data_IF_660844262140
#
_entry.id   IF_660844262140
#
_cell.length_a   1.000
_cell.length_b   1.000
_cell.length_c   1.000
_cell.angle_alpha   90.00
_cell.angle_beta   90.00
_cell.angle_gamma   90.00
#
_symmetry.space_group_name_H-M   'P 1'
#
loop_
_entity.id
_entity.type
_entity.pdbx_description
1 polymer ?
#
# COMPACT_ATOMS: atom_id res chain seq x y z
N UNK A 1 -30.52 27.60 12.13
CA UNK A 1 -30.21 27.14 10.61
C UNK A 1 -28.79 26.21 11.17
N UNK A 2 -28.71 24.86 10.84
CA UNK A 2 -27.59 24.17 10.62
C UNK A 2 -26.26 24.69 9.80
N UNK A 3 -24.99 24.53 9.72
CA UNK A 3 -24.17 25.52 8.92
C UNK A 3 -24.03 24.08 8.05
N UNK A 4 -23.69 24.72 6.66
CA UNK A 4 -23.53 23.64 5.64
C UNK A 4 -22.59 22.51 5.74
N UNK A 5 -21.25 22.73 6.81
CA UNK A 5 -20.57 21.66 7.28
C UNK A 5 -21.41 20.80 8.01
N UNK A 6 -22.33 20.91 9.03
CA UNK A 6 -22.92 20.47 9.86
C UNK A 6 -23.93 18.83 9.34
N UNK A 7 -24.40 19.59 8.09
CA UNK A 7 -25.43 19.15 7.16
C UNK A 7 -24.77 18.15 6.26
N UNK A 8 -23.65 18.42 5.86
CA UNK A 8 -22.55 17.48 4.90
C UNK A 8 -22.29 16.21 6.02
N UNK A 9 -21.75 16.75 7.20
CA UNK A 9 -21.42 15.49 8.38
C UNK A 9 -23.04 14.45 8.47
N UNK A 10 -23.81 15.38 8.94
CA UNK A 10 -25.22 14.82 9.29
C UNK A 10 -25.12 13.50 7.81
N UNK A 11 -25.05 13.88 6.51
CA UNK A 11 -25.28 12.98 5.26
C UNK A 11 -24.48 11.75 5.27
N UNK A 12 -23.40 12.39 5.46
CA UNK A 12 -22.11 11.45 6.14
C UNK A 12 -22.33 10.32 6.70
N UNK A 13 -23.07 10.51 8.03
CA UNK A 13 -23.10 10.08 8.92
C UNK A 13 -24.09 8.54 8.52
N UNK A 14 -25.47 9.55 7.91
CA UNK A 14 -26.82 8.50 7.49
C UNK A 14 -25.50 7.13 6.48
N UNK A 15 -25.00 7.72 5.99
CA UNK A 15 -24.55 6.85 4.50
C UNK A 15 -23.61 5.67 5.27
N UNK A 16 -23.07 6.21 6.52
CA UNK A 16 -21.98 5.40 7.40
C UNK A 16 -22.89 4.51 8.17
N UNK A 17 -23.94 4.51 9.20
CA UNK A 17 -24.32 4.15 9.69
C UNK A 17 -25.48 3.32 8.57
N UNK A 18 -25.74 3.23 7.60
CA UNK A 18 -26.29 2.54 6.84
C UNK A 18 -25.64 1.23 5.85
N UNK A 19 -24.55 1.56 5.89
CA UNK A 19 -23.45 0.52 5.60
C UNK A 19 -22.75 -0.34 6.82
N UNK A 20 -23.03 0.17 7.92
CA UNK A 20 -22.71 -0.29 9.16
C UNK A 20 -23.89 -1.46 9.55
N UNK A 21 -25.29 -1.26 8.94
CA UNK A 21 -26.25 -1.95 9.15
C UNK A 21 -26.06 -3.14 8.71
N UNK A 22 -25.50 -3.28 7.35
CA UNK A 22 -25.58 -4.48 6.64
C UNK A 22 -24.46 -5.09 7.46
N UNK A 23 -23.11 -4.92 8.68
CA UNK A 23 -22.35 -5.38 8.81
C UNK A 23 -22.21 -5.50 9.95
N UNK A 24 -22.34 -7.13 10.59
CA UNK A 24 -22.27 -7.74 12.20
C UNK A 24 -20.69 -7.47 12.73
N UNK A 25 -20.48 -6.58 13.65
CA UNK A 25 -19.19 -6.22 14.28
C UNK A 25 -18.73 -7.73 15.19
N UNK A 26 -19.63 -8.58 15.47
CA UNK A 26 -19.64 -9.74 16.13
C UNK A 26 -18.90 -10.90 15.18
N UNK A 27 -19.62 -10.81 13.87
CA UNK A 27 -19.09 -12.37 13.81
C UNK A 27 -17.60 -12.02 12.60
N UNK A 28 -17.35 -13.35 12.24
CA UNK A 28 -15.74 -13.52 11.44
C UNK A 28 -16.53 -13.99 10.11
N UNK A 29 -16.41 -12.92 8.87
CA UNK A 29 -16.76 -13.63 7.60
C UNK A 29 -15.63 -14.11 6.59
N UNK A 30 -16.80 -14.98 6.01
CA UNK A 30 -15.27 -15.61 5.24
C UNK A 30 -14.69 -14.62 3.90
N UNK A 31 -13.64 -15.10 3.40
CA UNK A 31 -12.98 -13.76 2.63
C UNK A 31 -14.11 -13.58 1.16
N UNK A 32 -15.00 -14.48 0.51
CA UNK A 32 -15.90 -14.11 -0.49
C UNK A 32 -17.00 -13.18 0.01
N UNK A 33 -17.59 -13.66 1.34
CA UNK A 33 -18.65 -12.14 2.24
C UNK A 33 -18.23 -11.16 2.09
N UNK A 34 -16.56 -11.51 2.83
CA UNK A 34 -16.35 -9.70 2.62
C UNK A 34 -16.11 -9.41 1.70
N UNK A 35 -15.77 -9.60 0.56
CA UNK A 35 -15.20 -8.90 -0.66
C UNK A 35 -16.43 -8.54 -1.31
N UNK A 36 -17.36 -8.92 -1.15
CA UNK A 36 -19.04 -8.63 -1.28
C UNK A 36 -19.75 -7.61 -0.45
N UNK A 37 -19.08 -7.77 0.80
CA UNK A 37 -19.84 -6.75 1.74
C UNK A 37 -19.07 -5.39 1.59
N UNK A 38 -17.92 -5.60 1.09
CA UNK A 38 -17.17 -4.14 0.75
C UNK A 38 -17.63 -3.71 -0.18
N UNK A 39 -18.02 -4.36 -1.46
CA UNK A 39 -18.48 -3.72 -2.65
C UNK A 39 -19.71 -2.94 -2.15
N UNK A 40 -20.93 -3.43 -1.76
CA UNK A 40 -22.14 -3.64 -1.47
C UNK A 40 -21.78 -1.67 -0.12
N UNK A 41 -20.55 -1.55 0.77
CA UNK A 41 -20.94 -0.74 1.61
C UNK A 41 -20.24 0.34 1.27
N UNK A 42 -19.45 0.18 0.11
CA UNK A 42 -18.63 1.51 -0.54
C UNK A 42 -19.72 2.67 -1.14
N UNK A 43 -20.44 3.36 -0.80
CA UNK A 43 -21.36 4.17 -0.96
C UNK A 43 -21.11 5.55 -1.48
N UNK A 44 -19.18 6.14 -0.99
CA UNK A 44 -19.01 7.03 -1.52
C UNK A 44 -19.77 7.74 -3.20
N UNK A 45 -19.19 8.60 -3.51
CA UNK A 45 -19.43 9.43 -5.25
C UNK A 45 -18.10 9.27 -5.73
N UNK A 46 -17.10 8.84 -4.96
CA UNK A 46 -15.81 8.29 -5.82
C UNK A 46 -15.48 6.92 -5.29
N UNK A 47 -14.18 6.47 -6.32
CA UNK A 47 -14.36 5.15 -6.59
C UNK A 47 -13.55 4.85 -5.22
N UNK A 48 -14.06 4.17 -3.91
CA UNK A 48 -13.29 4.24 -2.86
C UNK A 48 -11.79 2.84 -3.05
N UNK A 49 -10.80 3.40 -2.33
CA UNK A 49 -9.70 2.32 -2.02
C UNK A 49 -10.51 1.18 -0.98
N UNK A 50 -10.00 0.03 -1.62
CA UNK A 50 -10.00 -1.24 -0.23
C UNK A 50 -8.82 -1.03 0.16
N UNK A 51 -8.65 -1.44 1.84
CA UNK A 51 -7.69 -1.59 2.55
C UNK A 51 -7.95 -2.85 3.40
N UNK A 52 -6.71 -3.70 3.52
CA UNK A 52 -6.25 -4.80 4.19
C UNK A 52 -5.78 -3.97 5.60
N UNK A 53 -6.67 -4.15 6.80
CA UNK A 53 -5.52 -3.95 8.31
C UNK A 53 -5.18 -5.68 8.63
N UNK A 54 -4.32 -5.77 8.85
CA UNK A 54 -3.22 -7.08 9.17
C UNK A 54 -2.92 -6.90 10.13
N UNK A 55 -3.37 -7.51 11.78
CA UNK A 55 -2.27 -7.35 12.95
C UNK A 55 -1.79 -8.52 12.90
N UNK A 56 -0.51 -8.89 12.77
CA UNK A 56 0.72 -9.57 13.22
C UNK A 56 0.96 -9.91 14.77
N UNK A 57 1.03 -11.07 15.45
CA UNK A 57 2.02 -11.73 16.20
C UNK A 57 2.97 -11.40 16.41
N UNK A 58 3.78 -10.34 16.15
CA UNK A 58 5.07 -10.07 16.64
C UNK A 58 5.79 -9.05 17.20
N UNK A 59 6.53 -8.36 17.39
CA UNK A 59 7.18 -7.74 18.32
C UNK A 59 7.90 -6.51 17.24
N UNK A 60 7.19 -5.42 16.94
CA UNK A 60 7.67 -4.64 16.16
C UNK A 60 9.16 -3.80 16.62
N UNK A 61 9.19 -3.75 18.13
CA UNK A 61 10.48 -3.10 18.62
C UNK A 61 11.64 -3.77 18.21
N UNK A 62 11.77 -5.22 18.24
CA UNK A 62 12.77 -6.11 17.60
C UNK A 62 13.35 -5.83 16.37
N UNK A 63 14.34 -5.91 15.60
CA UNK A 63 14.32 -5.61 14.12
C UNK A 63 14.73 -6.94 13.23
N UNK A 64 14.62 -7.89 14.15
CA UNK A 64 14.60 -9.23 13.48
C UNK A 64 13.08 -9.79 13.47
N UNK A 65 12.36 -9.31 14.16
CA UNK A 65 10.57 -9.06 13.75
C UNK A 65 9.86 -8.28 12.82
N UNK A 66 10.67 -7.26 12.48
CA UNK A 66 10.35 -6.22 11.54
C UNK A 66 9.61 -7.11 10.52
N UNK A 67 8.84 -7.37 9.70
CA UNK A 67 8.10 -7.78 8.89
C UNK A 67 7.86 -6.40 7.78
N UNK A 68 8.83 -6.79 6.38
CA UNK A 68 8.64 -5.48 5.75
C UNK A 68 9.21 -6.38 4.24
N UNK A 69 8.11 -6.00 3.01
CA UNK A 69 8.30 -6.64 1.75
C UNK A 69 7.48 -5.97 0.56
N UNK A 70 7.83 -6.06 -0.50
CA UNK A 70 6.81 -6.02 -1.40
C UNK A 70 6.25 -6.70 -2.69
N UNK A 71 4.65 -6.43 -2.76
CA UNK A 71 4.77 -7.56 -3.96
C UNK A 71 3.95 -7.23 -5.35
N UNK A 72 3.59 -7.55 -6.01
CA UNK A 72 3.04 -7.35 -7.59
C UNK A 72 1.42 -8.07 -7.15
N UNK A 73 0.67 -7.05 -7.18
CA UNK A 73 -0.93 -7.45 -7.46
C UNK A 73 -0.97 -7.61 -8.58
N UNK A 74 -1.96 -8.83 -8.81
CA UNK A 74 -2.25 -9.96 -10.18
C UNK A 74 -3.25 -8.83 -10.87
N UNK A 75 -4.08 -8.31 -10.11
CA UNK A 75 -4.91 -6.61 -11.03
C UNK A 75 -4.18 -5.53 -10.70
N UNK A 76 -3.51 -5.26 -9.38
CA UNK A 76 -2.56 -3.89 -10.14
C UNK A 76 -3.97 -3.49 -8.45
N UNK A 77 -3.54 -1.80 -8.08
CA UNK A 77 -3.95 -1.25 -7.15
C UNK A 77 -5.22 -0.12 -7.73
N UNK A 78 -5.30 -0.33 -9.16
CA UNK A 78 -6.44 0.69 -9.62
C UNK A 78 -5.68 1.96 -9.52
N UNK A 79 -4.61 2.85 -8.62
CA UNK A 79 -3.87 3.77 -8.95
C UNK A 79 -2.55 4.13 -10.19
N UNK A 80 -2.75 4.93 -10.89
CA UNK A 80 -1.30 5.19 -11.70
C UNK A 80 -0.21 5.72 -10.67
N UNK A 81 0.59 5.05 -10.43
CA UNK A 81 1.91 5.63 -9.83
C UNK A 81 2.93 6.32 -10.95
N UNK A 82 3.40 7.69 -10.34
CA UNK A 82 4.28 8.50 -11.22
C UNK A 82 6.00 7.62 -10.36
N UNK A 83 6.03 7.60 -11.25
CA UNK A 83 7.82 6.93 -10.90
C UNK A 83 8.76 8.01 -11.33
N UNK A 84 9.55 8.15 -9.73
CA UNK A 84 11.07 9.04 -10.12
C UNK A 84 11.85 7.91 -10.43
N UNK A 85 12.99 8.29 -11.20
CA UNK A 85 13.97 7.41 -10.88
C UNK A 85 15.14 8.01 -11.40
N UNK A 86 16.26 7.46 -10.18
CA UNK A 86 17.76 8.27 -10.30
C UNK A 86 18.78 7.14 -10.70
N UNK A 87 19.18 7.67 -11.81
CA UNK A 87 19.87 6.68 -12.63
C UNK A 87 21.09 7.69 -13.72
N UNK A 88 22.46 7.21 -13.71
CA UNK A 88 23.06 7.60 -14.18
C UNK A 88 23.41 7.12 -15.91
N UNK A 89 23.84 7.42 -16.92
CA UNK A 89 24.57 7.28 -18.40
C UNK A 89 23.12 6.20 -18.79
N UNK A 90 23.81 5.02 -19.24
CA UNK A 90 22.42 4.37 -20.00
C UNK A 90 21.68 4.11 -19.25
N UNK A 91 21.90 3.75 -17.91
CA UNK A 91 20.64 3.11 -17.47
C UNK A 91 19.53 4.17 -17.40
N UNK A 92 19.79 5.64 -16.99
CA UNK A 92 18.64 7.01 -17.35
C UNK A 92 17.44 6.69 -19.18
N UNK A 93 18.75 6.21 -19.68
CA UNK A 93 18.03 5.80 -21.19
C UNK A 93 17.17 4.92 -21.34
N UNK A 94 17.17 3.54 -20.08
CA UNK A 94 16.37 2.66 -19.82
C UNK A 94 15.61 2.65 -19.11
N UNK A 95 15.43 3.34 -18.37
CA UNK A 95 14.43 3.94 -17.56
C UNK A 95 13.20 5.07 -18.19
N UNK A 96 13.84 5.65 -19.37
CA UNK A 96 12.46 6.56 -19.70
C UNK A 96 12.15 5.65 -20.90
N UNK A 97 13.15 4.06 -21.97
CA UNK A 97 12.15 3.45 -22.53
C UNK A 97 11.09 2.89 -21.39
N UNK A 98 11.54 2.19 -20.42
CA UNK A 98 10.43 1.51 -19.42
C UNK A 98 9.37 2.56 -19.19
N UNK A 99 9.44 3.36 -19.80
CA UNK A 99 8.66 4.57 -19.33
C UNK A 99 8.09 5.18 -17.80
N UNK A 100 9.30 5.45 -17.08
CA UNK A 100 9.44 6.28 -16.20
C UNK A 100 9.24 7.92 -16.29
N UNK A 101 8.32 8.35 -15.61
CA UNK A 101 7.86 9.74 -15.45
C UNK A 101 8.60 10.63 -15.20
N UNK A 102 9.78 11.08 -14.72
CA UNK A 102 10.74 11.51 -13.83
C UNK A 102 12.16 10.63 -13.81
N UNK A 103 13.08 11.55 -14.43
CA UNK A 103 14.60 10.71 -14.83
C UNK A 103 15.19 11.03 -14.75
N UNK A 104 16.56 11.21 -13.65
CA UNK A 104 17.61 12.36 -13.76
C UNK A 104 18.50 11.99 -12.50
N UNK A 105 19.36 12.59 -12.35
CA UNK A 105 20.46 12.88 -11.77
C UNK A 105 20.69 13.77 -10.01
N UNK A 106 21.88 14.60 -10.21
CA UNK A 106 22.53 15.66 -9.08
C UNK A 106 20.83 16.65 -9.40
N UNK A 107 20.44 16.71 -10.91
CA UNK A 107 19.16 17.81 -10.90
C UNK A 107 18.31 17.73 -10.22
N UNK A 108 17.60 16.91 -10.13
CA UNK A 108 16.43 16.56 -9.38
C UNK A 108 16.61 16.59 -7.98
N UNK A 109 18.02 16.42 -7.69
CA UNK A 109 18.31 16.32 -5.72
C UNK A 109 17.73 17.81 -5.45
N UNK A 110 18.60 18.49 -6.42
CA UNK A 110 18.30 20.04 -6.30
C UNK A 110 17.12 20.77 -6.60
N UNK A 111 16.09 19.81 -7.30
CA UNK A 111 15.13 20.52 -7.26
C UNK A 111 13.90 20.13 -6.10
N UNK A 112 14.10 19.31 -5.64
CA UNK A 112 12.97 18.60 -4.86
C UNK A 112 13.26 18.88 -3.14
N UNK A 113 14.63 19.57 -2.90
CA UNK A 113 15.33 19.92 -2.01
C UNK A 113 15.44 21.82 -2.01
N UNK A 114 15.63 22.25 -3.16
CA UNK A 114 14.97 24.00 -3.32
C UNK A 114 13.69 24.27 -3.51
N UNK A 115 12.69 23.30 -4.66
CA UNK A 115 11.49 23.98 -4.77
C UNK A 115 10.40 22.71 -3.76
N UNK A 116 10.89 21.88 -2.83
CA UNK A 116 9.92 21.10 -2.23
C UNK A 116 9.13 20.25 -3.11
N UNK A 117 9.61 20.03 -4.46
CA UNK A 117 8.66 19.20 -5.35
C UNK A 117 8.87 17.83 -5.02
N UNK A 118 7.11 17.24 -5.09
CA UNK A 118 7.00 16.19 -4.71
C UNK A 118 5.81 15.08 -5.71
N UNK A 119 5.87 15.88 -7.17
CA UNK A 119 4.80 15.07 -7.99
C UNK A 119 5.46 13.52 -8.54
N UNK A 120 5.41 12.88 -7.63
CA UNK A 120 6.12 12.22 -7.83
C UNK A 120 5.16 10.57 -6.41
N UNK A 121 4.84 9.27 -6.92
CA UNK A 121 4.18 8.56 -6.16
C UNK A 121 5.45 7.91 -5.62
N UNK A 122 6.44 6.99 -6.20
CA UNK A 122 7.44 5.99 -6.39
C UNK A 122 8.87 6.73 -6.52
N UNK A 123 9.81 6.26 -5.46
CA UNK A 123 10.61 6.60 -6.10
C UNK A 123 11.99 5.09 -6.54
N UNK A 124 12.63 5.07 -7.60
CA UNK A 124 13.55 4.20 -7.78
C UNK A 124 15.18 4.44 -7.92
N UNK A 125 16.19 3.83 -7.30
CA UNK A 125 17.62 4.22 -7.45
C UNK A 125 18.42 3.27 -7.73
N UNK A 126 19.54 3.83 -8.45
CA UNK A 126 20.61 2.55 -9.04
C UNK A 126 21.57 2.63 -7.56
N UNK A 127 22.04 1.61 -7.25
CA UNK A 127 22.78 1.28 -6.08
C UNK A 127 23.87 2.52 -5.51
N UNK A 128 24.30 2.86 -6.86
CA UNK A 128 25.40 4.22 -7.18
C UNK A 128 24.84 5.48 -6.94
N UNK A 129 23.65 5.81 -7.02
CA UNK A 129 22.99 6.79 -6.68
C UNK A 129 22.39 6.98 -5.53
N UNK A 130 22.33 5.59 -4.52
CA UNK A 130 21.85 5.96 -3.16
C UNK A 130 22.96 7.09 -2.58
N UNK A 131 23.94 7.16 -2.87
CA UNK A 131 24.66 8.34 -2.15
C UNK A 131 24.59 9.48 -2.15
N UNK A 132 23.62 9.98 -2.83
CA UNK A 132 23.01 11.31 -3.30
C UNK A 132 21.84 11.45 -2.84
N UNK A 133 21.07 10.45 -3.28
CA UNK A 133 19.82 10.09 -2.52
C UNK A 133 19.54 10.04 -0.78
N UNK A 134 20.44 9.57 -0.51
CA UNK A 134 21.05 9.92 1.00
C UNK A 134 20.60 10.91 1.62
N UNK A 135 21.03 12.35 0.84
CA UNK A 135 21.10 13.77 1.23
C UNK A 135 19.90 13.54 1.25
N UNK A 136 18.51 13.44 0.33
CA UNK A 136 17.27 13.36 0.61
C UNK A 136 16.53 13.15 2.08
N UNK A 137 17.17 11.63 2.81
CA UNK A 137 16.69 11.33 3.92
C UNK A 137 16.05 11.62 4.71
N UNK A 138 16.21 12.99 4.89
CA UNK A 138 15.36 13.74 5.96
C UNK A 138 14.03 14.41 5.07
N UNK A 139 14.03 14.58 3.76
CA UNK A 139 13.12 14.85 3.27
C UNK A 139 12.13 13.96 2.98
N UNK A 140 12.63 12.69 2.21
CA UNK A 140 11.47 11.39 1.45
C UNK A 140 11.37 10.38 2.73
N UNK A 141 12.37 10.23 3.76
CA UNK A 141 12.07 9.68 4.85
C UNK A 141 10.93 9.47 5.54
N UNK A 142 10.35 10.72 5.95
CA UNK A 142 9.03 11.56 6.35
C UNK A 142 7.82 10.88 5.73
N UNK A 143 8.23 11.25 4.34
CA UNK A 143 6.92 10.49 3.72
C UNK A 143 6.91 9.28 3.02
N UNK A 144 7.94 8.64 3.19
CA UNK A 144 7.58 7.32 2.92
C UNK A 144 8.41 6.66 1.58
N UNK A 145 8.95 8.04 0.77
CA UNK A 145 9.14 7.51 -0.20
C UNK A 145 11.04 7.00 -0.92
N UNK A 146 11.53 7.43 0.48
CA UNK A 146 12.89 6.82 0.40
C UNK A 146 13.02 5.30 -0.45
N UNK A 147 13.88 4.89 -1.52
CA UNK A 147 13.95 3.93 -1.94
C UNK A 147 15.12 2.74 -1.06
N UNK A 148 15.02 1.73 -1.12
CA UNK A 148 14.85 0.64 -0.13
C UNK A 148 15.59 -0.76 -0.98
N UNK A 149 16.54 -1.70 -0.93
CA UNK A 149 16.27 -3.04 -1.04
C UNK A 149 15.28 -3.51 -0.87
N UNK A 150 15.16 -3.91 0.31
CA UNK A 150 14.12 -4.72 0.65
C UNK A 150 12.55 -4.33 -0.08
N UNK A 151 12.26 -3.44 -0.54
CA UNK A 151 11.52 -3.01 -0.84
C UNK A 151 11.47 -2.95 -3.06
N UNK A 152 12.41 -3.60 -3.23
CA UNK A 152 13.18 -3.97 -4.54
C UNK A 152 12.85 -2.24 -5.30
N UNK A 153 12.95 -1.30 -4.77
CA UNK A 153 13.10 -0.09 -5.68
C UNK A 153 14.61 0.45 -5.27
N UNK A 154 15.67 -0.39 -4.73
CA UNK A 154 17.05 -0.05 -5.07
C UNK A 154 17.40 -1.20 -5.74
N UNK A 155 17.55 -0.74 -7.22
CA UNK A 155 18.56 -2.39 -8.01
C UNK A 155 18.96 -1.58 -9.35
N UNK A 156 19.40 -2.78 -9.54
CA UNK A 156 20.67 -2.51 -11.02
C UNK A 156 19.26 -2.37 -12.07
N UNK A 157 18.43 -3.61 -12.18
CA UNK A 157 17.19 -3.63 -13.72
C UNK A 157 16.21 -2.47 -13.11
N UNK A 158 16.33 -1.31 -13.62
CA UNK A 158 15.76 -0.22 -13.58
C UNK A 158 14.01 -0.89 -14.03
N UNK A 159 14.65 -0.69 -15.79
CA UNK A 159 13.19 -1.68 -16.58
C UNK A 159 12.19 -2.62 -15.81
N UNK A 160 12.65 -3.63 -15.11
CA UNK A 160 12.02 -4.60 -14.18
C UNK A 160 11.12 -3.83 -13.40
N UNK A 161 12.11 -2.72 -12.15
CA UNK A 161 11.67 -2.21 -11.26
C UNK A 161 10.38 -1.18 -11.70
N UNK A 162 10.37 -0.22 -12.85
CA UNK A 162 9.26 0.39 -13.35
C UNK A 162 8.26 -0.43 -13.48
N UNK A 163 8.45 -1.84 -14.68
CA UNK A 163 7.31 -2.39 -15.23
C UNK A 163 6.50 -3.11 -13.73
N UNK A 164 7.16 -3.58 -12.78
CA UNK A 164 6.95 -3.76 -11.55
C UNK A 164 5.67 -2.95 -10.89
N UNK A 165 6.75 -1.85 -11.14
CA UNK A 165 5.73 -0.81 -10.21
C UNK A 165 4.43 -0.30 -11.03
N UNK A 166 4.33 -0.22 -12.28
CA UNK A 166 3.60 0.29 -13.07
C UNK A 166 2.74 -0.67 -13.48
N UNK A 167 2.70 -1.84 -13.03
CA UNK A 167 1.83 -3.41 -12.75
C UNK A 167 0.96 -3.24 -11.23
N UNK A 168 1.33 -2.23 -10.50
CA UNK A 168 0.61 -2.31 -9.11
C UNK A 168 1.61 -2.96 -8.20
N UNK A 169 2.77 -2.68 -8.03
CA UNK A 169 3.66 -3.27 -6.96
C UNK A 169 3.30 -2.31 -5.41
N UNK A 170 3.17 -2.64 -4.64
CA UNK A 170 2.91 -2.10 -3.10
C UNK A 170 3.88 -3.16 -2.32
N UNK A 171 3.90 -1.61 -1.33
CA UNK A 171 5.40 -1.99 -0.51
C UNK A 171 4.16 -2.71 0.71
N UNK A 172 4.53 -3.67 1.70
CA UNK A 172 3.88 -3.62 3.16
C UNK A 172 5.26 -3.37 3.90
N UNK A 173 4.37 -2.54 5.25
CA UNK A 173 5.71 -2.28 6.23
C UNK A 173 5.14 -3.12 7.91
N UNK A 174 5.51 -3.30 8.52
CA UNK A 174 4.72 -3.59 10.34
C UNK A 174 5.25 -1.77 10.81
N UNK A 175 3.91 -1.30 11.12
CA UNK A 175 3.76 -0.36 11.99
C UNK A 175 4.32 -0.74 13.61
N UNK A 176 4.31 0.13 14.49
CA UNK A 176 4.68 0.27 15.61
C UNK A 176 3.27 -0.37 16.63
N UNK A 177 2.33 -0.34 16.37
CA UNK A 177 1.30 -1.68 16.66
C UNK A 177 1.21 -2.71 15.84
N UNK A 178 1.79 -3.29 15.01
CA UNK A 178 2.15 -4.67 15.05
C UNK A 178 0.90 -4.94 13.72
N UNK A 179 0.48 -3.46 13.17
CA UNK A 179 -0.18 -3.36 11.94
C UNK A 179 0.20 -3.34 10.79
N UNK A 180 -0.01 -4.22 9.98
CA UNK A 180 0.13 -3.80 8.20
C UNK A 180 -1.21 -2.88 7.68
N UNK A 181 -0.52 -1.95 6.98
CA UNK A 181 -1.75 -1.54 6.25
C UNK A 181 -1.44 -1.54 4.88
N UNK A 182 -2.15 -1.96 3.98
CA UNK A 182 -1.65 -2.17 2.65
C UNK A 182 -3.17 -1.76 1.82
N UNK A 183 -3.06 -1.18 0.61
CA UNK A 183 -4.40 -1.18 -0.74
C UNK A 183 -4.40 -2.57 -0.83
N UNK A 184 -5.47 -2.95 -1.38
CA UNK A 184 -6.06 -4.14 -1.90
C UNK A 184 -6.15 -3.65 -3.61
N UNK A 185 -6.81 -2.61 -4.12
CA UNK A 185 -7.91 -2.10 -4.87
C UNK A 185 -8.67 -1.12 -4.75
N UNK A 186 -9.20 -0.96 -5.49
CA UNK A 186 -10.56 0.06 -5.78
C UNK A 186 -11.73 -0.65 -6.01
N UNK A 187 -12.45 -0.28 -5.39
CA UNK A 187 -13.90 -1.05 -4.88
C UNK A 187 -15.09 -1.54 -6.22
N UNK A 188 -14.31 -0.43 -7.48
CA UNK A 188 -14.25 -0.77 -8.94
C UNK A 188 -14.25 -2.31 -9.58
N UNK A 189 -12.95 -2.71 -9.04
CA UNK A 189 -12.93 -4.32 -9.22
C UNK A 189 -13.81 -4.77 -9.10
N UNK A 190 -14.38 -4.99 -8.33
CA UNK A 190 -15.57 -6.22 -7.73
C UNK A 190 -14.80 -7.25 -6.88
N UNK A 191 -15.50 -7.98 -6.74
CA UNK A 191 -15.58 -8.96 -5.15
C UNK A 191 -14.50 -10.06 -5.74
N UNK A 192 -14.05 -10.42 -6.49
CA UNK A 192 -13.81 -11.79 -7.46
C UNK A 192 -11.88 -10.81 -7.60
N UNK A 193 -11.68 -10.05 -8.34
CA UNK A 193 -10.37 -9.57 -8.41
C UNK A 193 -9.67 -8.95 -7.14
N UNK A 194 -10.76 -8.17 -6.48
CA UNK A 194 -9.70 -7.95 -4.58
C UNK A 194 -9.96 -9.71 -3.68
N UNK A 195 -10.61 -10.41 -4.05
CA UNK A 195 -10.00 -11.62 -3.67
C UNK A 195 -8.90 -12.37 -3.74
N UNK A 196 -8.38 -12.36 -5.18
CA UNK A 196 -7.53 -12.61 -5.68
C UNK A 196 -6.16 -11.40 -5.56
N UNK A 197 -6.35 -10.06 -5.24
CA UNK A 197 -5.19 -9.45 -4.77
C UNK A 197 -5.02 -9.79 -2.94
N UNK A 198 -6.07 -10.06 -2.64
CA UNK A 198 -5.97 -10.31 -0.77
C UNK A 198 -5.47 -11.55 -0.28
N UNK A 199 -5.82 -12.35 -1.33
CA UNK A 199 -5.40 -14.01 -1.38
C UNK A 199 -3.40 -13.55 -1.94
N UNK A 200 -2.92 -13.31 -2.94
CA UNK A 200 -1.66 -13.02 -3.31
C UNK A 200 -0.84 -12.02 -1.75
N UNK A 201 -1.75 -10.64 -1.24
CA UNK A 201 -1.30 -10.28 -0.15
C UNK A 201 -1.22 -11.02 0.90
N UNK A 202 -2.01 -11.74 1.24
CA UNK A 202 -1.71 -12.86 2.40
C UNK A 202 -0.88 -13.86 2.44
N UNK A 203 -0.64 -14.51 1.38
CA UNK A 203 0.10 -15.53 1.05
C UNK A 203 1.91 -14.73 1.20
N UNK A 204 2.12 -13.97 0.75
CA UNK A 204 3.23 -12.97 0.62
C UNK A 204 3.48 -12.86 2.28
N UNK A 205 2.56 -12.38 2.92
CA UNK A 205 2.64 -11.53 4.12
C UNK A 205 3.15 -13.07 5.09
N UNK A 206 2.07 -14.57 5.06
CA UNK A 206 2.55 -15.69 5.45
C UNK A 206 3.69 -15.90 4.84
N UNK A 207 4.66 -16.80 3.91
CA UNK A 207 5.59 -16.43 3.70
C UNK A 207 6.77 -15.61 4.25
N UNK A 208 6.54 -14.32 4.47
CA UNK A 208 7.25 -13.66 5.24
C UNK A 208 7.36 -13.62 6.82
N UNK A 209 6.62 -14.97 7.55
CA UNK A 209 6.74 -14.83 8.56
C UNK A 209 8.14 -14.92 9.15
N UNK A 210 8.93 -14.42 10.26
CA UNK A 210 9.96 -14.14 11.00
C UNK A 210 10.17 -15.52 11.93
N UNK A 211 11.43 -16.29 11.60
CA UNK A 211 11.48 -17.57 12.80
C UNK A 211 11.50 -17.38 14.08
N UNK A 212 11.93 -15.80 14.40
CA UNK A 212 11.60 -15.55 15.99
C UNK A 212 10.48 -15.48 16.32
N UNK A 213 9.13 -15.15 15.18
CA UNK A 213 7.55 -15.23 15.67
C UNK A 213 7.26 -16.36 16.70
N UNK A 214 6.61 -16.67 17.82
CA UNK A 214 6.06 -17.43 18.46
C UNK A 214 4.53 -17.09 18.77
N UNK A 215 4.64 -18.82 18.60
CA UNK A 215 2.48 -18.54 18.79
C UNK A 215 1.96 -17.82 17.55
N UNK A 216 0.45 -17.93 17.14
CA UNK A 216 -0.30 -17.48 16.75
C UNK A 216 0.00 -15.83 16.12
N UNK A 217 0.74 -16.14 14.60
CA UNK A 217 1.17 -14.92 13.69
C UNK A 217 0.31 -13.90 13.22
N UNK A 218 -1.24 -14.72 13.05
CA UNK A 218 -2.08 -13.70 12.11
C UNK A 218 -3.55 -13.33 13.39
N UNK A 219 -3.11 -12.78 13.64
CA UNK A 219 -3.87 -12.40 15.11
C UNK A 219 -5.30 -11.64 14.68
N UNK A 220 -5.61 -10.84 13.71
CA UNK A 220 -6.80 -10.11 13.05
C UNK A 220 -6.37 -9.68 11.35
N UNK A 221 -7.49 -9.94 10.87
CA UNK A 221 -7.28 -9.46 9.82
C UNK A 221 -9.18 -8.98 9.22
N UNK A 222 -8.91 -7.53 8.83
CA UNK A 222 -9.83 -6.23 8.36
C UNK A 222 -9.45 -6.13 7.52
N UNK A 223 -10.66 -5.76 6.65
CA UNK A 223 -10.85 -5.18 5.23
C UNK A 223 -12.01 -3.83 5.59
N UNK A 224 -11.21 -3.01 4.83
CA UNK A 224 -12.59 -2.08 4.91
C UNK A 224 -12.61 -0.67 3.75
N UNK A 225 -13.51 -0.33 3.38
CA UNK A 225 -13.55 0.94 2.11
C UNK A 225 -13.38 1.94 3.00
N UNK A 226 -12.39 2.88 1.99
CA UNK A 226 -12.13 4.54 2.19
C UNK A 226 -13.41 4.78 3.77
N UNK A 227 -14.69 5.08 3.24
CA UNK A 227 -15.74 5.49 3.91
C UNK A 227 -16.27 4.35 4.82
N UNK A 228 -16.05 3.51 4.48
CA UNK A 228 -17.12 2.34 5.04
C UNK A 228 -16.73 1.71 6.45
N UNK A 229 -17.15 0.72 6.96
CA UNK A 229 -16.68 0.05 8.10
C UNK A 229 -15.95 -1.07 8.36
N UNK A 230 -15.13 -1.09 9.00
CA UNK A 230 -14.14 -2.57 9.11
C UNK A 230 -15.13 -3.68 9.23
N UNK A 231 -14.81 -4.47 7.93
CA UNK A 231 -15.09 -6.00 8.11
C UNK A 231 -13.97 -6.99 8.85
N UNK A 232 -14.72 -7.58 9.52
CA UNK A 232 -13.87 -9.05 9.72
C UNK A 232 -13.10 -10.41 9.17
N UNK A 233 -12.09 -10.82 9.01
CA UNK A 233 -12.71 -12.04 8.39
C UNK A 233 -11.91 -12.83 9.43
N UNK A 234 -11.50 -14.08 8.99
CA UNK A 234 -11.64 -15.16 9.92
C UNK A 234 -9.88 -15.25 9.80
N UNK A 235 -9.13 -15.31 10.48
CA UNK A 235 -7.79 -15.19 10.14
C UNK A 235 -7.38 -17.04 10.29
N UNK A 236 -8.12 -17.74 11.16
CA UNK A 236 -8.14 -19.14 10.88
C UNK A 236 -7.81 -19.79 9.63
N UNK A 237 -8.63 -19.42 8.58
CA UNK A 237 -8.74 -19.95 7.23
C UNK A 237 -7.76 -20.02 6.25
N UNK A 238 -7.14 -18.69 6.68
CA UNK A 238 -5.99 -17.79 5.85
C UNK A 238 -4.35 -18.35 5.88
N UNK A 239 -4.23 -19.51 6.86
CA UNK A 239 -3.16 -19.74 7.49
C UNK A 239 -2.98 -21.27 6.75
#
# INVERSE_FOLDING_TARGET
STSRRQRQMCIRDRKYQDSVKLVEKSKFYDINEAMDLITKTAKAKFDETVEAHIRLGVDSRHADQQVRGAIVLPHGTGKTSKVLVFAKGPKADEAKAAGADYVGDADLVAKIQGENWFDFDVVVATPDMMGVVGRLGKVLGPKGLMPSPKAGTVTMDVTKAVNEIKAGKIEYRLDKTNIIHCPIGKASFGAEKLQENFNALMSAIVKAKPAAAKGQYLKSVVVASTMGPGIKINAAKIG
#
